data_IF_293180078545
#
_entry.id   IF_293180078545
#
_cell.length_a   1.000
_cell.length_b   1.000
_cell.length_c   1.000
_cell.angle_alpha   90.00
_cell.angle_beta   90.00
_cell.angle_gamma   90.00
#
_symmetry.space_group_name_H-M   'P 1'
#
loop_
_entity.id
_entity.type
_entity.pdbx_description
1 polymer ?
#
# COMPACT_ATOMS: atom_id res chain seq x y z
N UNK A 1 2.01 -11.47 -12.35
CA UNK A 1 0.03 -11.70 -12.92
C UNK A 1 -0.82 -11.91 -12.06
N UNK A 2 -0.80 -13.32 -11.93
CA UNK A 2 -1.98 -13.98 -10.85
C UNK A 2 -2.22 -13.22 -9.38
N UNK A 3 -1.17 -12.41 -8.60
CA UNK A 3 -1.42 -11.97 -7.62
C UNK A 3 -2.34 -10.12 -8.47
N UNK A 4 -1.57 -9.70 -9.20
CA UNK A 4 -2.72 -8.45 -9.61
C UNK A 4 -3.55 -8.88 -10.48
N UNK A 5 -4.02 -9.89 -11.00
CA UNK A 5 -5.16 -10.36 -11.22
C UNK A 5 -6.38 -10.77 -10.13
N UNK A 6 -5.97 -11.07 -9.50
CA UNK A 6 -6.69 -11.56 -8.41
C UNK A 6 -7.01 -10.19 -7.37
N UNK A 7 -5.84 -9.29 -6.95
CA UNK A 7 -6.59 -7.82 -6.81
C UNK A 7 -7.48 -7.67 -7.37
N UNK A 8 -7.24 -7.46 -8.93
CA UNK A 8 -8.30 -6.80 -9.84
C UNK A 8 -9.59 -7.25 -10.36
N UNK A 9 -9.63 -9.18 -9.79
CA UNK A 9 -10.88 -9.61 -9.88
C UNK A 9 -11.67 -8.79 -8.16
N UNK A 10 -10.86 -9.20 -6.99
CA UNK A 10 -11.90 -8.86 -5.81
C UNK A 10 -11.99 -7.11 -6.18
N UNK A 11 -11.41 -5.84 -6.34
CA UNK A 11 -11.73 -5.12 -7.10
C UNK A 11 -12.82 -4.80 -7.72
N UNK A 12 -13.26 -5.76 -8.90
CA UNK A 12 -14.31 -5.53 -9.76
C UNK A 12 -15.99 -6.02 -9.37
N UNK A 13 -15.81 -7.17 -8.15
CA UNK A 13 -16.66 -7.82 -7.41
C UNK A 13 -17.30 -7.57 -6.10
N UNK A 14 -15.92 -6.11 -5.90
CA UNK A 14 -16.06 -5.59 -4.09
C UNK A 14 -17.76 -5.44 -3.93
N UNK A 15 -18.58 -4.80 -4.59
CA UNK A 15 -19.51 -4.39 -4.00
C UNK A 15 -21.01 -6.16 -3.78
N UNK A 16 -20.08 -7.47 -4.58
CA UNK A 16 -20.89 -8.34 -3.83
C UNK A 16 -20.05 -9.25 -2.54
N UNK A 17 -18.62 -8.88 -2.36
CA UNK A 17 -17.61 -9.44 -2.03
C UNK A 17 -18.25 -8.92 -0.37
N UNK A 18 -18.70 -10.00 1.03
CA UNK A 18 -18.89 -9.64 2.18
C UNK A 18 -17.54 -9.31 2.80
N UNK A 19 -17.16 -8.21 3.53
CA UNK A 19 -15.87 -7.64 4.44
C UNK A 19 -16.30 -8.54 5.90
N UNK A 20 -15.74 -9.49 6.24
CA UNK A 20 -15.95 -10.07 7.52
C UNK A 20 -14.55 -10.46 8.00
N UNK A 21 -14.39 -10.54 9.01
CA UNK A 21 -13.34 -11.37 10.03
C UNK A 21 -12.97 -12.57 9.91
N UNK A 22 -14.21 -13.37 10.04
CA UNK A 22 -14.32 -14.78 9.58
C UNK A 22 -13.49 -15.29 8.18
N UNK A 23 -13.74 -14.19 7.20
CA UNK A 23 -13.15 -15.12 5.74
C UNK A 23 -11.85 -14.49 5.84
N UNK A 24 -11.81 -13.01 6.78
CA UNK A 24 -9.87 -12.91 6.55
C UNK A 24 -9.14 -13.88 7.28
N UNK A 25 -9.84 -14.76 7.90
CA UNK A 25 -8.78 -15.49 9.20
C UNK A 25 -9.45 -16.85 8.61
N UNK A 26 -10.10 -17.37 7.47
CA UNK A 26 -10.13 -18.58 6.22
C UNK A 26 -9.28 -18.08 5.41
N UNK A 27 -8.98 -16.98 5.22
CA UNK A 27 -7.82 -16.89 4.01
C UNK A 27 -6.96 -17.11 3.89
N UNK A 28 -6.64 -16.28 5.63
CA UNK A 28 -5.46 -16.41 6.19
C UNK A 28 -4.79 -18.15 6.71
N UNK A 29 -5.80 -18.98 6.85
CA UNK A 29 -5.47 -20.51 6.93
C UNK A 29 -5.39 -21.04 5.90
N UNK A 30 -6.10 -20.24 4.75
CA UNK A 30 -5.90 -20.83 3.36
C UNK A 30 -4.26 -20.53 3.03
N UNK A 31 -3.91 -19.39 3.03
CA UNK A 31 -2.27 -18.76 2.74
C UNK A 31 -1.25 -19.80 3.45
N UNK A 32 -1.54 -19.99 4.74
CA UNK A 32 -0.39 -20.61 5.44
C UNK A 32 -0.55 -22.25 4.85
N UNK A 33 -1.89 -23.16 4.95
CA UNK A 33 -1.63 -24.12 4.38
C UNK A 33 -1.39 -24.50 2.91
N UNK A 34 -1.47 -23.01 1.86
CA UNK A 34 -1.09 -22.98 0.70
C UNK A 34 0.70 -23.24 0.57
N UNK A 35 1.54 -23.10 1.62
CA UNK A 35 2.40 -22.87 1.78
C UNK A 35 3.27 -24.80 1.58
N UNK A 36 2.55 -25.69 2.26
CA UNK A 36 2.91 -26.89 2.13
C UNK A 36 2.66 -27.88 0.66
N UNK A 37 2.13 -26.70 -0.07
CA UNK A 37 1.61 -27.10 -1.63
C UNK A 37 2.76 -26.78 -2.66
N UNK A 38 3.03 -27.71 -3.75
CA UNK A 38 3.97 -27.10 -5.26
C UNK A 38 3.43 -26.06 -5.79
N UNK A 39 2.19 -25.65 -5.79
CA UNK A 39 1.65 -24.43 -6.37
C UNK A 39 0.66 -23.08 -5.27
N UNK A 40 2.11 -23.28 -4.48
CA UNK A 40 1.20 -22.37 -3.31
C UNK A 40 1.07 -20.84 -4.17
N UNK A 41 1.82 -20.38 -5.18
CA UNK A 41 1.32 -18.85 -5.69
C UNK A 41 0.02 -18.85 -6.47
N UNK A 42 -0.36 -19.85 -7.24
CA UNK A 42 -2.24 -20.10 -7.84
C UNK A 42 -2.92 -20.08 -6.48
N UNK A 43 -2.73 -20.62 -5.82
CA UNK A 43 -3.46 -21.01 -4.22
C UNK A 43 -3.68 -19.56 -3.22
N UNK A 44 -2.63 -19.27 -3.31
CA UNK A 44 -2.15 -18.26 -2.29
C UNK A 44 -2.88 -17.31 -2.90
N UNK A 45 -3.14 -16.37 -3.66
CA UNK A 45 -2.96 -15.27 -4.47
C UNK A 45 -4.40 -14.62 -4.70
N UNK A 46 -5.51 -15.48 -4.34
CA UNK A 46 -6.65 -14.94 -4.19
C UNK A 46 -7.39 -14.83 -2.55
N UNK A 47 -6.87 -15.92 -2.08
CA UNK A 47 -6.94 -15.88 -0.50
C UNK A 47 -6.14 -14.74 0.08
N UNK A 48 -5.32 -14.51 -0.26
CA UNK A 48 -3.57 -13.38 -0.20
C UNK A 48 -4.27 -11.69 -0.44
N UNK A 49 -4.60 -11.91 -1.49
CA UNK A 49 -5.74 -10.43 -1.79
C UNK A 49 -6.73 -10.11 -1.30
N UNK A 50 -7.47 -10.72 -1.09
CA UNK A 50 -9.01 -10.54 0.21
C UNK A 50 -8.46 -10.52 1.43
N UNK A 51 -7.64 -11.35 2.25
CA UNK A 51 -7.36 -10.73 3.79
C UNK A 51 -6.82 -9.49 3.66
N UNK A 52 -5.02 -9.23 2.60
CA UNK A 52 -4.82 -7.89 2.79
C UNK A 52 -6.28 -6.62 2.50
N UNK A 53 -7.16 -6.75 1.15
CA UNK A 53 -7.87 -5.78 0.97
C UNK A 53 -8.90 -5.20 2.42
N UNK A 54 -9.57 -6.20 2.77
CA UNK A 54 -10.43 -6.55 3.54
C UNK A 54 -9.82 -6.31 4.76
N UNK A 55 -8.90 -6.96 5.31
CA UNK A 55 -8.04 -6.20 6.46
C UNK A 55 -7.86 -4.47 6.66
N UNK A 56 -7.51 -4.19 5.28
CA UNK A 56 -7.43 -2.93 5.30
C UNK A 56 -9.01 -1.92 5.31
N UNK A 57 -9.55 -2.61 4.98
CA UNK A 57 -11.68 -1.91 4.65
C UNK A 57 -11.90 -1.82 5.91
N UNK A 58 -11.66 -3.39 7.24
CA UNK A 58 -12.14 -3.45 8.61
C UNK A 58 -11.94 -2.60 9.44
N UNK A 59 -10.03 -2.35 9.26
CA UNK A 59 -9.35 -2.06 9.97
C UNK A 59 -9.55 0.05 9.73
N UNK A 60 -10.00 0.09 8.90
CA UNK A 60 -9.89 1.74 9.01
C UNK A 60 -10.65 2.53 9.14
N UNK A 61 -9.81 3.32 10.54
CA UNK A 61 -10.57 3.74 11.50
C UNK A 61 -9.43 5.11 11.72
N UNK A 62 -8.75 5.85 10.66
CA UNK A 62 -8.24 7.53 10.72
C UNK A 62 -7.77 7.45 8.76
N UNK A 63 -8.36 8.89 8.84
CA UNK A 63 -7.04 9.46 7.86
C UNK A 63 -5.89 9.47 7.99
N UNK A 64 -5.18 8.66 7.24
CA UNK A 64 -3.81 8.96 7.13
C UNK A 64 -3.39 10.24 6.70
N UNK A 65 -3.06 11.25 7.38
CA UNK A 65 -2.71 12.78 6.88
C UNK A 65 -1.30 12.73 6.47
N UNK A 66 -0.53 11.32 6.28
CA UNK A 66 0.65 11.76 6.35
C UNK A 66 1.05 10.66 5.27
N UNK A 67 1.56 10.91 3.90
CA UNK A 67 1.79 9.54 2.69
C UNK A 67 3.37 9.12 3.03
N UNK A 68 3.65 8.95 4.61
CA UNK A 68 5.30 7.75 5.25
C UNK A 68 5.00 6.80 4.22
N UNK A 69 4.12 6.33 3.69
CA UNK A 69 4.17 5.04 3.03
C UNK A 69 5.03 5.33 1.13
N UNK A 70 5.08 6.59 0.98
CA UNK A 70 5.54 7.07 -0.34
C UNK A 70 6.75 7.25 -0.22
N UNK A 71 6.81 7.80 1.00
CA UNK A 71 8.72 7.69 1.28
C UNK A 71 9.28 6.03 1.48
N UNK A 72 8.59 5.30 2.62
CA UNK A 72 9.06 4.05 2.62
C UNK A 72 8.94 3.19 1.04
N UNK A 73 8.43 4.01 0.05
CA UNK A 73 8.32 3.34 -1.42
C UNK A 73 9.78 3.62 -1.79
N UNK A 74 9.95 4.78 -2.10
CA UNK A 74 11.33 5.61 -2.73
C UNK A 74 12.75 5.10 -2.20
N UNK A 75 12.54 5.08 -0.38
CA UNK A 75 14.07 5.06 0.22
C UNK A 75 14.02 3.49 0.71
N UNK A 76 13.30 2.80 0.60
CA UNK A 76 13.45 1.40 1.48
C UNK A 76 14.46 0.25 0.91
N UNK A 77 14.34 0.63 -0.76
CA UNK A 77 15.32 0.00 -1.23
C UNK A 77 16.67 0.16 -1.68
N UNK A 78 16.88 1.36 -1.70
CA UNK A 78 18.49 2.62 -1.68
C UNK A 78 19.36 2.01 -0.05
N UNK A 79 18.23 1.80 0.89
CA UNK A 79 18.65 2.10 2.34
C UNK A 79 19.16 0.23 2.49
N UNK A 80 18.31 -0.32 2.32
CA UNK A 80 18.80 -2.08 1.72
C UNK A 80 19.81 -2.33 0.98
N UNK A 81 20.39 -1.68 -0.09
CA UNK A 81 21.39 -1.38 -0.59
C UNK A 81 22.96 -1.29 -0.27
N UNK A 82 22.26 0.36 0.86
CA UNK A 82 23.15 0.41 1.21
C UNK A 82 23.99 -0.40 2.65
N UNK A 83 22.97 -0.66 3.43
CA UNK A 83 23.25 -1.44 4.30
C UNK A 83 23.81 -2.84 4.15
N UNK A 84 23.30 -3.22 2.57
CA UNK A 84 24.16 -4.70 1.80
C UNK A 84 25.68 -4.41 2.09
N UNK A 85 25.97 -3.52 1.17
CA UNK A 85 27.14 -2.83 1.02
C UNK A 85 28.10 -2.50 2.43
N UNK A 86 27.75 -2.11 3.14
CA UNK A 86 28.36 -2.08 4.69
C UNK A 86 28.86 -3.66 5.52
N UNK A 87 28.23 -4.65 4.45
CA UNK A 87 28.29 -5.92 5.29
C UNK A 87 26.91 -6.73 5.73
N UNK A 88 25.94 -5.48 6.25
CA UNK A 88 24.87 -6.19 7.42
C UNK A 88 24.23 -7.52 6.59
N UNK A 89 24.20 -7.89 4.92
CA UNK A 89 23.31 -8.54 4.47
C UNK A 89 23.94 -9.62 5.01
N UNK A 90 24.86 -10.04 6.29
CA UNK A 90 25.42 -10.97 6.79
C UNK A 90 24.74 -11.40 7.80
N UNK A 91 23.49 -10.66 8.54
CA UNK A 91 22.67 -10.93 9.74
C UNK A 91 21.63 -11.62 9.22
N UNK A 92 21.03 -12.30 9.99
CA UNK A 92 19.83 -12.99 10.30
C UNK A 92 19.14 -11.89 9.26
N UNK A 93 17.87 -12.73 8.26
CA UNK A 93 17.26 -11.96 7.64
C UNK A 93 16.23 -11.04 8.87
N UNK A 94 15.53 -11.92 9.99
CA UNK A 94 14.81 -11.12 10.89
C UNK A 94 15.20 -9.52 11.22
N UNK A 95 16.49 -9.77 11.78
CA UNK A 95 17.38 -8.25 12.14
C UNK A 95 18.05 -7.50 11.16
N UNK A 96 18.64 -7.89 9.92
CA UNK A 96 18.63 -7.28 8.76
C UNK A 96 17.18 -6.21 8.23
N UNK A 97 15.65 -6.97 8.20
CA UNK A 97 14.56 -5.99 8.06
C UNK A 97 14.76 -5.44 8.79
N UNK A 98 14.59 -5.88 10.81
CA UNK A 98 14.35 -4.14 11.75
C UNK A 98 15.44 -3.45 11.33
N UNK A 99 16.69 -3.63 11.28
CA UNK A 99 17.56 -2.60 10.48
C UNK A 99 17.02 -1.52 9.82
N UNK A 100 17.34 -2.21 8.61
CA UNK A 100 16.85 -1.58 7.70
C UNK A 100 14.96 -0.78 7.78
N UNK A 101 14.33 -1.43 8.69
CA UNK A 101 13.21 -0.61 8.55
C UNK A 101 13.51 0.99 9.61
N UNK A 102 14.05 0.37 10.87
CA UNK A 102 14.48 1.46 11.42
C UNK A 102 15.30 2.73 10.82
N UNK A 103 16.09 2.43 9.51
CA UNK A 103 16.86 3.36 9.03
C UNK A 103 15.58 3.91 8.11
N UNK A 104 14.90 2.99 7.08
CA UNK A 104 14.14 3.91 6.08
C UNK A 104 12.58 4.61 6.84
N UNK A 105 12.08 4.53 7.71
CA UNK A 105 10.80 5.14 8.74
C UNK A 105 11.65 6.49 8.76
N UNK A 106 12.78 6.83 9.47
CA UNK A 106 13.11 7.99 9.67
C UNK A 106 13.21 8.98 8.71
N UNK A 107 13.59 8.38 7.54
CA UNK A 107 13.84 8.84 6.38
C UNK A 107 12.67 9.26 5.54
N UNK A 108 11.88 7.97 5.16
CA UNK A 108 10.54 8.55 4.76
C UNK A 108 9.62 9.68 5.55
N UNK A 109 9.82 10.01 6.84
CA UNK A 109 9.03 10.58 7.79
C UNK A 109 9.63 12.20 7.52
N UNK A 110 11.02 12.34 7.43
CA UNK A 110 11.41 13.36 7.45
C UNK A 110 11.51 13.55 5.78
N UNK A 111 11.58 12.79 4.79
CA UNK A 111 11.07 13.28 3.35
C UNK A 111 9.61 13.71 3.37
N UNK A 112 8.89 13.26 3.75
CA UNK A 112 7.75 13.68 4.00
C UNK A 112 7.48 15.19 4.61
N UNK A 113 8.10 15.56 5.54
CA UNK A 113 8.13 17.23 6.35
C UNK A 113 8.88 18.16 5.09
N UNK A 114 9.67 17.65 4.60
CA UNK A 114 10.90 18.37 4.10
C UNK A 114 10.70 18.88 2.53
N UNK A 115 9.72 17.55 1.76
CA UNK A 115 9.59 17.75 0.41
C UNK A 115 8.11 18.01 0.67
N UNK A 116 7.56 16.83 0.68
CA UNK A 116 5.96 16.25 0.23
C UNK A 116 5.30 17.41 0.63
N UNK A 117 5.13 17.42 2.07
CA UNK A 117 4.35 18.44 2.54
C UNK A 117 4.36 20.06 1.64
N UNK A 118 5.89 20.39 1.32
CA UNK A 118 5.64 21.48 0.92
C UNK A 118 5.31 21.52 -1.05
N UNK A 119 5.72 20.42 -1.49
CA UNK A 119 4.98 20.23 -2.67
C UNK A 119 3.70 19.71 -2.60
N UNK A 120 3.08 19.48 -2.22
CA UNK A 120 1.29 19.63 -1.63
C UNK A 120 1.07 20.30 -1.68
N UNK A 121 1.14 21.81 -0.86
CA UNK A 121 1.14 23.50 -0.63
C UNK A 121 1.50 23.68 -2.08
N UNK A 122 2.21 23.51 -3.20
CA UNK A 122 2.41 24.23 -4.24
C UNK A 122 1.35 23.79 -5.40
N UNK A 123 0.70 22.68 -5.13
CA UNK A 123 -0.34 21.99 -6.04
C UNK A 123 -1.49 22.91 -5.91
N UNK A 124 -1.64 23.93 -5.05
CA UNK A 124 -2.99 24.57 -5.73
C UNK A 124 -2.70 25.86 -6.80
N UNK A 125 -2.77 25.11 -7.88
CA UNK A 125 -2.94 26.26 -8.40
C UNK A 125 -4.91 26.62 -8.88
N UNK A 126 -5.45 27.64 -8.28
CA UNK A 126 -6.69 28.56 -7.98
C UNK A 126 -7.29 26.94 -9.51
N UNK A 127 -8.28 26.58 -8.78
CA UNK A 127 -9.54 26.10 -9.88
C UNK A 127 -9.93 26.87 -9.99
N UNK A 128 -9.40 27.43 -11.28
CA UNK A 128 -11.07 28.59 -12.03
C UNK A 128 -11.70 27.92 -11.76
N UNK A 129 -13.01 28.47 -11.06
CA UNK A 129 -14.12 28.66 -11.68
C UNK A 129 -14.28 28.66 -12.91
N UNK A 130 -14.40 27.66 -13.64
CA UNK A 130 -14.94 28.09 -15.39
C UNK A 130 -16.40 28.69 -14.87
N UNK A 131 -16.30 30.01 -14.86
CA UNK A 131 -17.69 30.52 -14.85
C UNK A 131 -18.41 29.86 -16.18
N UNK A 132 -19.08 28.94 -15.60
CA UNK A 132 -20.87 28.76 -17.05
C UNK A 132 -21.39 29.86 -16.22
N UNK A 133 -20.89 31.37 -17.29
CA UNK A 133 -21.47 32.65 -17.10
C UNK A 133 -21.33 32.85 -18.33
N UNK A 134 -22.54 32.48 -19.69
CA UNK A 134 -23.33 32.86 -20.44
C UNK A 134 -24.00 32.21 -20.99
N UNK A 135 -25.48 32.59 -21.24
CA UNK A 135 -26.05 33.75 -21.43
C UNK A 135 -27.49 32.82 -21.48
N UNK A 136 -29.06 33.49 -21.13
CA UNK A 136 -29.88 34.61 -21.85
C UNK A 136 -30.61 33.64 -22.70
N UNK A 137 -31.81 34.07 -22.88
CA UNK A 137 -32.76 34.03 -23.92
C UNK A 137 -32.74 33.14 -25.56
N UNK A 138 -33.50 31.98 -25.26
CA UNK A 138 -34.63 32.16 -26.63
C UNK A 138 -36.12 31.34 -25.93
N UNK A 139 -36.74 31.99 -25.86
CA UNK A 139 -38.84 32.08 -26.06
C UNK A 139 -38.88 30.94 -24.98
#
# INVERSE_FOLDING_TARGET
>A
AVVFLAGALIHQYRDAIPARWSLVALCGVIVVASGFAQNYRLIAALPLGYAIIVSGALVRRFPLRNDISYGMYIYAFPVQQLLATLGLVSLHPTVFFLVAALCTIPLAAASWFVVEKRAMALKHPKRQQVAVGTSSHLK
#
